data_IF_920643963362
#
_entry.id   IF_920643963362
#
_cell.length_a   1.000
_cell.length_b   1.000
_cell.length_c   1.000
_cell.angle_alpha   90.00
_cell.angle_beta   90.00
_cell.angle_gamma   90.00
#
_symmetry.space_group_name_H-M   'P 1'
#
loop_
_entity.id
_entity.type
_entity.pdbx_description
1 polymer ?
#
# COMPACT_ATOMS: atom_id res chain seq x y z
N UNK A 1 6.31 -15.97 -21.95
CA UNK A 1 7.03 -14.65 -21.22
C UNK A 1 5.43 -13.08 -21.60
N UNK A 2 5.07 -12.57 -20.17
CA UNK A 2 4.37 -11.95 -19.89
C UNK A 2 4.46 -10.89 -21.20
N UNK A 3 3.46 -9.91 -21.77
CA UNK A 3 3.63 -8.98 -22.87
C UNK A 3 4.33 -7.63 -22.30
N UNK A 4 4.49 -7.43 -20.83
CA UNK A 4 4.93 -6.66 -19.87
C UNK A 4 6.51 -6.55 -19.77
N UNK A 5 7.19 -7.82 -20.06
CA UNK A 5 8.69 -8.62 -20.03
C UNK A 5 8.93 -8.52 -21.55
N UNK A 6 8.14 -8.62 -22.33
CA UNK A 6 8.63 -8.12 -23.67
C UNK A 6 8.81 -7.16 -24.07
N UNK A 7 7.83 -6.15 -23.38
CA UNK A 7 7.94 -4.75 -23.51
C UNK A 7 9.11 -3.96 -23.14
N UNK A 8 9.38 -3.79 -22.04
CA UNK A 8 10.32 -3.74 -21.18
C UNK A 8 12.18 -4.13 -21.97
N UNK A 9 11.47 -5.65 -22.04
CA UNK A 9 13.31 -5.99 -22.85
C UNK A 9 13.18 -5.02 -24.06
N UNK A 10 12.32 -4.92 -24.83
CA UNK A 10 12.51 -4.43 -26.44
C UNK A 10 13.09 -2.80 -26.21
N UNK A 11 12.33 -2.14 -24.33
CA UNK A 11 12.84 -0.49 -24.34
C UNK A 11 14.15 -0.45 -23.25
N UNK A 12 14.48 -2.14 -22.49
CA UNK A 12 15.78 -1.73 -22.09
C UNK A 12 16.99 -0.90 -22.49
N UNK A 13 17.14 -0.51 -24.31
CA UNK A 13 18.56 0.14 -24.09
C UNK A 13 17.84 1.80 -24.15
N UNK A 14 16.53 2.06 -23.95
CA UNK A 14 16.93 3.81 -23.79
C UNK A 14 17.22 4.40 -22.66
N UNK A 15 17.35 3.76 -20.98
CA UNK A 15 17.99 4.61 -20.25
C UNK A 15 19.43 4.56 -20.55
N UNK A 16 19.81 3.45 -20.87
CA UNK A 16 21.80 3.41 -20.98
C UNK A 16 22.05 4.33 -22.20
N UNK A 17 21.20 4.23 -23.10
CA UNK A 17 21.50 5.40 -24.53
C UNK A 17 21.38 7.04 -24.03
N UNK A 18 20.74 7.36 -23.32
CA UNK A 18 20.09 8.79 -22.77
C UNK A 18 21.32 8.60 -21.52
N UNK A 19 21.66 8.14 -20.45
CA UNK A 19 22.68 8.01 -19.54
C UNK A 19 23.88 7.99 -20.62
N UNK A 20 24.52 7.80 -21.16
CA UNK A 20 25.72 7.55 -22.41
C UNK A 20 25.79 9.13 -22.80
N UNK A 21 24.42 10.02 -23.03
CA UNK A 21 24.76 11.16 -23.80
C UNK A 21 25.68 11.91 -22.80
N UNK A 22 26.18 13.06 -23.60
CA UNK A 22 26.93 13.89 -22.67
C UNK A 22 25.27 15.11 -21.85
N UNK A 23 25.83 15.64 -20.55
CA UNK A 23 25.23 16.41 -20.54
C UNK A 23 25.04 17.57 -20.92
N UNK A 24 25.91 18.39 -21.02
CA UNK A 24 25.94 19.30 -22.15
C UNK A 24 25.69 19.61 -23.25
N UNK A 25 25.45 18.04 -24.39
CA UNK A 25 24.95 17.71 -25.22
C UNK A 25 23.06 17.97 -24.93
N UNK A 26 23.03 17.30 -23.81
CA UNK A 26 21.65 16.92 -23.75
C UNK A 26 20.98 18.50 -23.28
N UNK A 27 21.63 19.00 -22.68
CA UNK A 27 20.74 20.49 -22.20
C UNK A 27 20.83 21.08 -23.48
N UNK A 28 21.62 21.08 -24.49
CA UNK A 28 21.81 21.16 -25.99
C UNK A 28 20.56 21.02 -26.62
N UNK A 29 20.37 19.76 -26.86
CA UNK A 29 19.23 19.11 -27.16
C UNK A 29 17.07 20.03 -26.25
N UNK A 30 17.52 20.73 -25.02
CA UNK A 30 16.16 20.68 -24.57
C UNK A 30 16.44 22.63 -24.82
N UNK A 31 17.42 22.96 -25.03
CA UNK A 31 17.68 24.53 -25.54
C UNK A 31 16.32 24.54 -27.13
N UNK A 32 17.24 23.33 -27.95
CA UNK A 32 16.75 23.30 -29.49
C UNK A 32 15.50 22.89 -29.07
N UNK A 33 14.67 22.27 -29.01
CA UNK A 33 13.71 21.35 -28.85
C UNK A 33 12.49 21.85 -27.20
N UNK A 34 12.18 23.17 -27.24
CA UNK A 34 11.46 23.25 -26.07
C UNK A 34 9.91 21.95 -25.84
N UNK A 35 9.50 21.24 -27.24
CA UNK A 35 8.77 20.12 -26.44
C UNK A 35 9.55 18.87 -25.50
N UNK A 36 10.69 18.84 -25.75
CA UNK A 36 11.44 18.13 -24.45
C UNK A 36 11.18 18.35 -23.46
N UNK A 37 10.93 19.56 -22.83
CA UNK A 37 10.73 20.38 -21.55
C UNK A 37 9.31 19.35 -20.79
N UNK A 38 8.76 18.61 -21.80
CA UNK A 38 7.63 17.86 -21.08
C UNK A 38 8.31 16.62 -20.44
N UNK A 39 9.80 16.40 -20.91
CA UNK A 39 10.25 14.97 -20.43
C UNK A 39 11.88 15.07 -19.12
N UNK A 40 11.52 16.51 -18.91
CA UNK A 40 12.98 17.15 -18.07
C UNK A 40 13.15 16.39 -16.99
N UNK A 41 11.83 16.32 -16.21
CA UNK A 41 11.61 15.54 -14.86
C UNK A 41 12.11 14.14 -15.46
N UNK A 42 11.97 13.04 -16.23
CA UNK A 42 12.02 11.97 -16.49
C UNK A 42 13.64 12.32 -16.65
N UNK A 43 13.90 12.53 -17.72
CA UNK A 43 15.67 13.07 -17.77
C UNK A 43 16.39 13.21 -17.00
N UNK A 44 15.86 13.95 -15.83
CA UNK A 44 17.06 15.01 -14.65
C UNK A 44 17.14 13.06 -13.75
N UNK A 45 15.80 12.80 -13.66
CA UNK A 45 15.80 11.39 -12.85
C UNK A 45 16.64 10.25 -13.09
N UNK A 46 17.13 10.16 -14.75
CA UNK A 46 17.82 8.56 -15.07
C UNK A 46 19.33 9.64 -15.48
N UNK A 47 19.42 10.67 -15.38
CA UNK A 47 20.86 11.50 -14.97
C UNK A 47 21.06 11.30 -13.94
N UNK A 48 20.07 11.76 -13.03
CA UNK A 48 20.50 11.12 -11.27
C UNK A 48 21.12 9.40 -11.05
N UNK A 49 20.03 8.25 -11.97
CA UNK A 49 20.97 7.02 -11.88
C UNK A 49 22.09 6.98 -12.06
N UNK A 50 22.60 7.42 -12.93
CA UNK A 50 24.01 7.55 -13.45
C UNK A 50 24.71 6.57 -12.89
N UNK A 51 25.34 7.30 -11.35
CA UNK A 51 26.12 6.85 -10.55
C UNK A 51 25.69 4.95 -10.34
N UNK A 52 24.55 5.14 -10.02
CA UNK A 52 24.01 3.46 -9.75
C UNK A 52 23.75 2.53 -11.10
N UNK A 53 23.61 3.21 -12.29
CA UNK A 53 23.48 2.35 -13.59
C UNK A 53 25.39 1.57 -13.63
N UNK A 54 24.37 0.15 -14.12
CA UNK A 54 25.94 -0.82 -14.06
C UNK A 54 26.51 -1.24 -15.27
N UNK A 55 27.37 -1.55 -15.72
CA UNK A 55 27.84 -2.21 -17.46
C UNK A 55 26.63 -3.25 -17.89
N UNK A 56 26.33 -3.04 -19.31
CA UNK A 56 25.29 -3.75 -20.29
C UNK A 56 25.81 -5.40 -19.58
N UNK A 57 26.28 -5.99 -19.43
CA UNK A 57 26.94 -7.06 -19.21
C UNK A 57 26.52 -7.01 -17.55
N UNK A 58 26.56 -6.61 -16.76
CA UNK A 58 26.16 -6.40 -15.03
C UNK A 58 24.48 -6.49 -15.15
N UNK A 59 23.98 -5.31 -15.94
CA UNK A 59 22.58 -5.03 -15.97
C UNK A 59 21.68 -6.08 -16.78
N UNK A 60 22.39 -7.00 -17.37
CA UNK A 60 21.73 -8.25 -18.05
C UNK A 60 21.86 -8.95 -17.30
N UNK A 61 22.99 -9.55 -16.22
CA UNK A 61 22.67 -9.91 -14.66
C UNK A 61 21.49 -9.65 -13.92
N UNK A 62 22.10 -8.51 -13.45
CA UNK A 62 20.84 -7.95 -12.74
C UNK A 62 19.37 -8.49 -12.85
N UNK A 63 19.14 -8.25 -14.09
CA UNK A 63 17.71 -8.46 -14.88
C UNK A 63 17.80 -9.89 -14.55
N UNK A 64 18.70 -10.67 -14.62
CA UNK A 64 18.51 -12.28 -14.93
C UNK A 64 17.89 -12.54 -13.10
N UNK A 65 18.87 -11.59 -12.43
CA UNK A 65 17.79 -11.94 -10.77
C UNK A 65 17.12 -11.31 -10.52
N UNK A 66 16.37 -10.52 -11.32
CA UNK A 66 15.25 -10.04 -10.81
C UNK A 66 14.34 -11.10 -10.37
N UNK A 67 14.34 -12.05 -11.50
CA UNK A 67 12.79 -13.01 -11.33
C UNK A 67 13.33 -14.08 -9.81
N UNK A 68 14.70 -13.81 -9.51
CA UNK A 68 15.01 -14.63 -8.19
C UNK A 68 14.22 -13.30 -6.95
N UNK A 69 14.39 -12.58 -7.25
CA UNK A 69 14.41 -11.50 -6.06
C UNK A 69 12.87 -11.06 -6.18
N UNK A 70 12.27 -11.51 -6.78
CA UNK A 70 10.28 -11.49 -6.38
C UNK A 70 10.13 -12.85 -5.51
N UNK A 71 11.17 -13.84 -5.72
CA UNK A 71 10.56 -15.45 -5.08
C UNK A 71 9.81 -14.95 -3.41
N UNK A 72 10.49 -14.14 -2.86
CA UNK A 72 10.17 -14.12 -1.49
C UNK A 72 8.71 -13.33 -1.01
N UNK A 73 8.68 -12.78 -2.20
CA UNK A 73 7.18 -11.73 -2.15
C UNK A 73 6.41 -12.58 -2.56
N UNK A 74 6.66 -13.08 -3.32
CA UNK A 74 5.60 -14.33 -3.96
C UNK A 74 5.04 -15.64 -3.10
N UNK A 75 6.20 -15.82 -2.53
CA UNK A 75 5.93 -16.97 -1.87
C UNK A 75 5.02 -16.56 -0.65
N UNK A 76 5.55 -15.43 -0.05
CA UNK A 76 5.06 -14.49 1.28
C UNK A 76 3.36 -14.49 0.62
N UNK A 77 2.93 -14.32 -0.07
CA UNK A 77 1.57 -13.87 -0.95
C UNK A 77 0.74 -15.20 -0.81
N UNK A 78 1.65 -16.01 -1.42
CA UNK A 78 0.96 -17.06 -1.62
C UNK A 78 0.39 -17.85 -0.13
N UNK A 79 1.64 -18.36 0.79
CA UNK A 79 1.15 -18.19 2.14
C UNK A 79 0.62 -17.47 2.97
N UNK A 80 0.33 -15.86 2.81
CA UNK A 80 -0.53 -15.09 3.55
C UNK A 80 -2.01 -15.27 2.87
N UNK A 81 -2.34 -15.32 1.76
CA UNK A 81 -3.69 -15.38 0.70
C UNK A 81 -4.67 -16.45 0.50
N UNK A 82 -3.57 -17.60 0.35
CA UNK A 82 -3.68 -18.87 -0.26
C UNK A 82 -4.17 -19.86 1.22
N UNK A 83 -2.82 -20.29 1.44
CA UNK A 83 -2.53 -21.10 2.26
C UNK A 83 -2.88 -21.48 4.08
N UNK A 84 -2.88 -20.03 4.49
CA UNK A 84 -2.67 -19.92 5.99
C UNK A 84 -4.50 -19.55 6.20
N UNK A 85 -4.83 -20.50 7.53
CA UNK A 85 -6.06 -20.44 7.81
C UNK A 85 -5.96 -20.35 9.56
N UNK A 86 -7.16 -19.76 9.79
CA UNK A 86 -7.21 -19.56 11.15
C UNK A 86 -8.45 -20.41 11.75
N UNK A 87 -8.37 -20.72 12.82
CA UNK A 87 -9.53 -21.56 13.63
C UNK A 87 -10.33 -20.71 13.40
N UNK A 88 -11.74 -21.08 13.56
CA UNK A 88 -13.43 -20.65 13.54
C UNK A 88 -12.98 -20.27 15.29
N UNK A 89 -13.84 -19.31 15.81
CA UNK A 89 -14.16 -19.30 17.37
C UNK A 89 -15.50 -19.08 17.58
N UNK A 90 -16.28 -18.92 18.34
CA UNK A 90 -17.75 -19.08 18.48
C UNK A 90 -17.88 -17.51 19.46
N UNK A 91 -19.21 -17.05 19.61
CA UNK A 91 -20.05 -16.53 20.53
C UNK A 91 -20.32 -16.83 21.76
N UNK A 92 -20.74 -16.16 22.57
CA UNK A 92 -21.83 -16.25 23.75
C UNK A 92 -22.65 -17.27 23.56
N UNK A 93 -23.28 -17.39 22.64
CA UNK A 93 -24.61 -18.30 22.09
C UNK A 93 -24.11 -19.80 21.37
N UNK A 94 -22.47 -19.65 21.14
CA UNK A 94 -22.05 -21.18 20.30
C UNK A 94 -22.33 -20.65 19.08
N UNK A 95 -22.21 -19.62 18.35
CA UNK A 95 -22.51 -19.47 16.80
C UNK A 95 -20.92 -19.80 16.52
N UNK A 96 -20.57 -20.24 15.32
CA UNK A 96 -19.56 -19.97 14.80
C UNK A 96 -18.93 -18.55 13.90
N UNK A 97 -17.90 -17.93 14.19
CA UNK A 97 -17.42 -17.23 13.51
C UNK A 97 -16.41 -17.37 13.07
N UNK A 98 -16.04 -17.31 11.67
CA UNK A 98 -15.06 -17.02 10.73
C UNK A 98 -14.00 -16.24 11.20
N UNK A 99 -13.24 -16.50 11.31
CA UNK A 99 -11.62 -15.66 11.51
C UNK A 99 -10.67 -15.46 10.00
N UNK A 100 -11.05 -13.97 9.59
CA UNK A 100 -9.74 -13.96 8.45
C UNK A 100 -9.34 -12.79 8.31
N UNK A 101 -8.40 -12.60 7.32
CA UNK A 101 -7.51 -10.98 7.12
C UNK A 101 -8.97 -9.91 7.22
N UNK A 102 -9.65 -9.94 6.37
CA UNK A 102 -10.76 -9.43 6.85
C UNK A 102 -12.06 -9.45 7.79
N UNK A 103 -12.71 -10.17 8.53
CA UNK A 103 -13.26 -10.04 9.46
C UNK A 103 -12.62 -9.58 11.09
N UNK A 104 -10.93 -10.06 10.84
CA UNK A 104 -10.73 -9.88 12.07
C UNK A 104 -10.85 -8.13 12.56
N UNK A 105 -10.79 -6.96 11.62
CA UNK A 105 -10.97 -5.99 12.52
C UNK A 105 -12.23 -5.91 13.02
N UNK A 106 -13.83 -6.51 12.48
CA UNK A 106 -14.82 -6.40 12.94
C UNK A 106 -14.92 -6.98 14.06
N UNK A 107 -14.33 -8.26 14.06
CA UNK A 107 -13.96 -9.44 15.37
C UNK A 107 -13.62 -8.55 16.63
N UNK A 108 -12.70 -7.44 16.80
CA UNK A 108 -11.82 -6.70 17.55
C UNK A 108 -12.56 -4.99 17.64
N UNK A 109 -13.95 -4.85 17.03
CA UNK A 109 -14.43 -4.10 17.18
C UNK A 109 -16.07 -4.92 18.22
N UNK A 110 -16.31 -5.70 18.27
CA UNK A 110 -17.23 -6.92 19.25
C UNK A 110 -17.36 -6.34 20.62
N UNK A 111 -18.66 -5.99 21.10
CA UNK A 111 -18.83 -5.52 23.09
C UNK A 111 -17.89 -6.78 23.76
N UNK A 112 -18.30 -8.14 22.78
CA UNK A 112 -17.91 -9.49 23.97
C UNK A 112 -16.11 -9.44 24.05
N UNK A 113 -15.86 -9.20 25.11
CA UNK A 113 -13.85 -9.40 25.32
C UNK A 113 -13.64 -10.91 24.91
N UNK A 114 -14.72 -11.83 25.24
CA UNK A 114 -13.87 -13.28 25.12
C UNK A 114 -14.19 -13.71 23.34
N UNK A 115 -14.99 -12.74 22.80
CA UNK A 115 -14.83 -12.82 21.01
C UNK A 115 -13.91 -12.19 20.25
N UNK A 116 -13.61 -11.17 21.14
CA UNK A 116 -12.14 -10.42 20.83
C UNK A 116 -10.78 -10.82 21.17
N UNK A 117 -10.81 -11.39 22.73
CA UNK A 117 -9.87 -12.54 22.78
C UNK A 117 -9.64 -13.50 22.03
N UNK A 118 -10.82 -14.47 21.84
CA UNK A 118 -10.44 -15.51 21.10
C UNK A 118 -9.90 -15.38 19.38
N UNK A 119 -10.43 -14.33 18.76
CA UNK A 119 -9.83 -13.76 17.45
C UNK A 119 -9.08 -13.19 17.78
N UNK A 120 -8.03 -12.79 18.45
CA UNK A 120 -6.65 -12.03 18.59
C UNK A 120 -6.06 -13.46 18.83
N UNK A 121 -6.29 -14.59 19.42
CA UNK A 121 -5.30 -15.37 20.09
C UNK A 121 -5.91 -16.59 18.77
N UNK A 122 -6.98 -16.57 18.12
CA UNK A 122 -6.81 -17.99 17.08
C UNK A 122 -5.64 -17.07 15.97
N UNK A 123 -5.74 -15.90 15.62
CA UNK A 123 -4.66 -15.32 14.82
C UNK A 123 -3.47 -15.14 14.31
N UNK A 124 -3.00 -14.72 16.52
CA UNK A 124 -1.47 -14.44 16.53
C UNK A 124 -1.01 -15.93 16.81
N UNK A 125 -1.74 -16.81 17.28
CA UNK A 125 -1.64 -18.20 16.98
C UNK A 125 -1.10 -18.91 16.44
N UNK A 126 -2.38 -18.73 15.44
CA UNK A 126 -1.20 -19.34 13.97
C UNK A 126 -0.53 -18.70 13.32
N UNK A 127 0.43 -17.26 13.53
CA UNK A 127 1.12 -16.77 12.73
C UNK A 127 2.30 -17.02 13.47
N UNK A 128 2.24 -17.30 15.00
CA UNK A 128 3.36 -17.89 15.82
C UNK A 128 3.73 -19.32 15.56
N UNK A 129 2.44 -20.29 14.69
CA UNK A 129 3.52 -21.70 14.78
C UNK A 129 4.24 -21.23 13.32
N UNK A 130 3.69 -20.63 12.39
CA UNK A 130 4.52 -20.18 11.45
C UNK A 130 5.75 -18.87 11.52
N UNK A 131 6.36 -19.04 12.64
CA UNK A 131 7.46 -18.22 13.23
C UNK A 131 8.71 -18.21 12.43
N UNK A 132 9.07 -19.67 11.97
CA UNK A 132 10.01 -19.93 11.21
C UNK A 132 10.27 -19.30 9.75
N UNK A 133 9.19 -20.10 9.10
CA UNK A 133 9.25 -19.60 7.97
C UNK A 133 8.89 -18.08 7.59
N UNK A 134 7.77 -17.21 8.24
CA UNK A 134 7.59 -15.91 8.26
C UNK A 134 8.75 -15.19 8.44
N UNK A 135 9.91 -15.78 9.57
CA UNK A 135 11.49 -14.98 9.82
C UNK A 135 12.60 -15.49 8.53
N UNK A 136 12.04 -16.14 7.45
CA UNK A 136 12.56 -16.60 6.53
C UNK A 136 12.59 -16.05 5.29
N UNK A 137 10.77 -15.14 5.31
CA UNK A 137 10.56 -14.79 3.99
C UNK A 137 11.04 -12.86 4.02
N UNK A 138 11.60 -13.12 5.71
CA UNK A 138 11.68 -11.61 5.67
C UNK A 138 13.52 -11.51 5.66
N UNK A 139 14.32 -12.55 6.12
CA UNK A 139 15.22 -12.75 5.59
C UNK A 139 16.03 -12.50 4.21
N UNK A 140 15.35 -13.54 3.43
CA UNK A 140 15.06 -13.49 2.09
C UNK A 140 14.79 -11.81 1.55
N UNK A 141 13.65 -11.59 1.74
CA UNK A 141 13.38 -10.00 1.34
C UNK A 141 14.95 -8.78 2.07
N UNK A 142 14.98 -9.14 2.89
CA UNK A 142 15.96 -8.30 3.36
C UNK A 142 17.67 -8.32 2.62
N UNK A 143 17.84 -10.09 2.50
CA UNK A 143 19.10 -10.00 1.60
C UNK A 143 19.02 -9.82 0.15
N UNK A 144 17.81 -9.61 -0.27
CA UNK A 144 17.33 -8.98 -1.37
C UNK A 144 17.75 -7.49 -1.82
N UNK A 145 17.16 -6.58 -1.09
CA UNK A 145 17.52 -5.01 -0.73
C UNK A 145 18.91 -4.92 -0.43
N UNK A 146 19.65 -5.62 0.38
CA UNK A 146 20.51 -5.74 0.62
C UNK A 146 21.52 -5.63 -0.97
N UNK A 147 21.78 -7.06 -1.71
CA UNK A 147 21.89 -7.34 -2.89
C UNK A 147 21.85 -5.86 -3.31
N UNK A 148 20.77 -5.87 -3.92
CA UNK A 148 20.24 -5.05 -4.83
C UNK A 148 21.00 -3.31 -4.53
N UNK A 149 21.25 -3.01 -3.36
CA UNK A 149 21.59 -1.64 -2.69
C UNK A 149 23.70 -1.63 -3.13
N UNK A 150 23.74 -3.09 -3.09
CA UNK A 150 25.29 -3.35 -2.65
C UNK A 150 25.90 -3.39 -4.58
N UNK A 151 25.57 -3.85 -5.43
CA UNK A 151 25.26 -3.74 -6.38
C UNK A 151 25.06 -2.64 -7.35
N UNK A 152 24.31 -1.53 -6.95
CA UNK A 152 24.10 -0.06 -7.09
C UNK A 152 24.79 0.69 -6.74
N UNK A 153 25.82 0.07 -6.02
CA UNK A 153 26.83 0.96 -5.02
C UNK A 153 26.25 2.07 -4.23
N UNK A 154 25.16 1.75 -3.56
CA UNK A 154 24.24 2.15 -3.07
C UNK A 154 24.48 2.74 -1.45
N UNK A 155 25.27 3.01 -0.46
CA UNK A 155 25.72 3.28 1.28
C UNK A 155 24.76 2.22 1.46
N UNK A 156 23.67 2.19 1.52
CA UNK A 156 22.52 1.35 2.48
C UNK A 156 21.34 1.23 1.63
N UNK A 157 20.35 0.25 2.20
CA UNK A 157 19.39 0.14 1.68
C UNK A 157 18.41 0.79 1.75
N UNK A 158 18.33 1.74 2.92
CA UNK A 158 17.68 3.25 3.51
C UNK A 158 18.06 4.41 2.26
N UNK A 159 19.15 4.17 1.81
CA UNK A 159 19.62 5.31 0.90
C UNK A 159 19.15 4.58 -0.41
N UNK A 160 19.14 3.26 -0.94
CA UNK A 160 18.55 3.13 -2.11
C UNK A 160 16.86 2.94 -2.27
N UNK A 161 16.25 2.88 -1.08
CA UNK A 161 14.71 3.07 -0.62
C UNK A 161 14.22 4.34 -1.22
N UNK A 162 15.03 5.67 -0.47
CA UNK A 162 14.46 6.59 -0.54
C UNK A 162 15.27 7.32 -2.18
N UNK A 163 15.93 7.13 -2.71
CA UNK A 163 16.72 7.83 -3.97
C UNK A 163 15.39 7.64 -4.63
N UNK A 164 14.86 6.44 -5.15
CA UNK A 164 13.44 6.86 -6.55
C UNK A 164 12.76 7.58 -5.82
N UNK A 165 12.45 8.25 -4.85
CA UNK A 165 11.30 9.29 -4.53
C UNK A 165 11.97 10.46 -4.17
N UNK A 166 13.58 10.70 -4.18
CA UNK A 166 14.22 12.21 -3.89
C UNK A 166 14.10 12.73 -2.26
N UNK A 167 13.98 12.04 -1.47
CA UNK A 167 13.78 12.09 0.23
C UNK A 167 14.92 11.99 0.27
N UNK A 168 15.72 12.86 1.38
CA UNK A 168 17.03 12.82 1.93
C UNK A 168 16.55 11.86 3.12
N UNK A 169 17.95 11.04 3.42
CA UNK A 169 17.27 9.85 4.72
C UNK A 169 17.40 10.67 5.64
N UNK A 170 17.54 12.27 5.56
CA UNK A 170 17.33 12.78 7.38
C UNK A 170 16.14 12.87 7.68
N UNK A 171 15.19 13.00 6.42
CA UNK A 171 13.37 12.96 6.63
C UNK A 171 13.20 12.33 7.47
N UNK A 172 13.42 10.59 6.69
CA UNK A 172 13.39 9.67 7.40
C UNK A 172 13.48 9.47 8.91
N UNK A 173 14.99 9.85 9.68
CA UNK A 173 15.30 10.26 10.79
C UNK A 173 14.74 11.06 11.74
N UNK A 174 14.25 12.05 10.93
CA UNK A 174 13.75 13.02 11.98
C UNK A 174 11.86 12.72 11.63
N UNK A 175 11.13 11.64 11.07
CA UNK A 175 10.05 11.42 11.34
C UNK A 175 10.13 10.20 12.83
N UNK A 176 11.40 9.13 12.40
CA UNK A 176 11.06 8.46 13.83
C UNK A 176 11.76 9.88 15.18
N UNK A 177 12.37 10.51 14.98
CA UNK A 177 12.62 11.25 16.10
C UNK A 177 10.97 12.17 16.66
N UNK A 178 10.44 12.49 15.76
CA UNK A 178 9.18 13.41 15.74
C UNK A 178 8.32 12.39 16.53
N UNK A 179 7.80 10.83 16.25
CA UNK A 179 7.08 10.21 16.70
C UNK A 179 7.27 10.11 18.15
N UNK A 180 8.94 9.38 18.44
CA UNK A 180 9.41 9.06 19.77
C UNK A 180 9.00 10.73 20.59
N UNK A 181 9.02 11.88 20.04
CA UNK A 181 8.62 13.31 21.08
C UNK A 181 7.73 13.22 21.03
N UNK A 182 6.63 12.65 20.57
CA UNK A 182 5.58 12.86 20.76
C UNK A 182 4.34 11.65 21.19
N UNK A 183 4.90 10.37 21.78
CA UNK A 183 4.46 9.17 22.14
C UNK A 183 4.12 9.27 23.42
N UNK A 184 4.36 10.04 24.05
CA UNK A 184 3.63 10.63 25.50
C UNK A 184 1.72 11.13 24.75
N UNK A 185 1.26 11.47 24.01
CA UNK A 185 0.13 11.54 23.69
C UNK A 185 -0.61 10.25 23.09
N UNK A 186 0.14 9.34 22.87
CA UNK A 186 -0.41 8.25 22.48
C UNK A 186 -0.50 7.49 23.61
N UNK A 187 0.41 7.60 24.45
CA UNK A 187 0.05 6.61 25.82
C UNK A 187 -0.71 7.36 26.68
N UNK A 188 -1.07 8.94 26.82
CA UNK A 188 -2.02 9.31 27.12
C UNK A 188 -3.59 8.69 26.40
N UNK A 189 -3.70 8.66 25.26
CA UNK A 189 -4.53 8.13 24.59
C UNK A 189 -5.66 7.06 25.16
N UNK A 190 -4.03 5.86 25.07
CA UNK A 190 -4.60 4.68 25.61
C UNK A 190 -4.63 4.42 26.92
N UNK A 191 -4.44 5.20 27.71
CA UNK A 191 -4.95 5.21 29.35
C UNK A 191 -6.39 6.26 29.15
N UNK A 192 -6.54 7.00 28.44
CA UNK A 192 -7.73 7.34 28.53
C UNK A 192 -8.43 6.47 28.10
N UNK A 193 -8.67 5.47 26.85
CA UNK A 193 -9.29 4.73 26.70
C UNK A 193 -9.44 3.37 27.57
N UNK A 194 -8.58 3.44 28.35
CA UNK A 194 -8.62 2.22 29.45
C UNK A 194 -9.78 2.90 30.50
N UNK A 195 -9.65 3.69 30.81
CA UNK A 195 -10.70 4.28 31.85
C UNK A 195 -11.92 4.55 31.22
N UNK A 196 -12.27 4.73 30.13
CA UNK A 196 -13.40 4.99 29.38
C UNK A 196 -14.46 3.64 29.28
N UNK A 197 -13.55 2.42 28.63
CA UNK A 197 -13.94 1.05 29.25
C UNK A 197 -13.97 0.54 30.38
N UNK A 198 -13.26 1.28 30.86
CA UNK A 198 -13.60 0.58 32.49
C UNK A 198 -12.98 -1.02 32.94
N UNK A 199 -12.49 -0.89 32.01
CA UNK A 199 -10.92 -2.09 32.05
C UNK A 199 -10.27 -2.00 33.17
N UNK A 200 -9.36 -3.26 34.30
CA UNK A 200 -8.71 -3.00 34.88
C UNK A 200 -6.89 -2.68 34.05
N UNK A 201 -6.97 -3.58 33.05
CA UNK A 201 -5.98 -3.99 32.09
C UNK A 201 -6.48 -4.00 30.53
N UNK A 202 -6.00 -3.11 29.95
CA UNK A 202 -6.20 -2.89 28.31
C UNK A 202 -5.22 -3.74 27.31
N UNK A 203 -5.64 -4.81 26.37
CA UNK A 203 -5.06 -5.91 25.88
C UNK A 203 -5.06 -4.56 24.67
N UNK A 204 -4.13 -6.19 23.44
CA UNK A 204 -4.26 -5.38 22.39
C UNK A 204 -5.29 -5.40 21.70
N UNK A 205 -6.34 -6.50 22.19
CA UNK A 205 -7.49 -7.05 21.48
C UNK A 205 -8.68 -6.08 21.97
N UNK A 206 -8.25 -5.05 22.60
CA UNK A 206 -9.36 -3.45 22.98
C UNK A 206 -9.23 -2.82 22.24
N UNK A 207 -8.18 -2.54 21.50
CA UNK A 207 -7.64 -1.14 21.06
C UNK A 207 -8.90 -1.18 19.53
N UNK A 208 -9.44 -1.30 19.03
CA UNK A 208 -10.72 -1.25 18.19
C UNK A 208 -11.75 -1.22 18.45
N UNK A 209 -12.00 -2.01 20.02
CA UNK A 209 -13.57 -1.89 20.64
C UNK A 209 -13.85 -0.22 20.23
N UNK A 210 -14.72 -0.34 20.13
CA UNK A 210 -16.14 1.37 20.11
C UNK A 210 -15.89 2.10 21.89
N UNK A 211 -15.58 2.67 21.89
CA UNK A 211 -16.09 4.24 23.41
C UNK A 211 -17.10 3.99 23.38
N UNK A 212 -17.89 4.57 22.20
CA UNK A 212 -19.04 5.36 22.20
C UNK A 212 -20.23 3.91 21.97
N UNK A 213 -20.98 3.50 22.35
CA UNK A 213 -22.27 2.42 21.88
C UNK A 213 -22.77 2.65 21.19
N UNK A 214 -23.22 3.88 20.63
CA UNK A 214 -24.25 4.05 19.21
C UNK A 214 -22.91 3.85 17.58
N UNK A 215 -21.44 3.62 18.08
CA UNK A 215 -20.69 3.45 16.93
C UNK A 215 -20.89 1.80 15.99
N UNK A 216 -21.27 0.58 16.33
CA UNK A 216 -21.29 -0.76 15.91
C UNK A 216 -22.74 -0.09 14.80
N UNK A 217 -23.34 0.48 14.77
CA UNK A 217 -24.18 0.93 13.27
C UNK A 217 -23.78 -0.16 11.99
N UNK A 218 -24.29 -0.74 11.44
CA UNK A 218 -24.05 -1.73 9.91
C UNK A 218 -24.21 -1.08 9.22
N UNK A 219 -23.41 -0.68 7.97
CA UNK A 219 -23.74 0.40 7.21
C UNK A 219 -23.69 -0.68 5.65
N UNK A 220 -24.26 -1.24 5.57
CA UNK A 220 -24.33 -1.84 4.27
C UNK A 220 -23.73 -0.98 2.82
N UNK A 221 -22.83 -1.61 1.66
CA UNK A 221 -22.19 -1.19 0.58
C UNK A 221 -22.95 0.23 0.13
N UNK A 222 -24.10 -0.23 -0.29
CA UNK A 222 -25.36 0.77 -1.09
C UNK A 222 -25.40 1.69 -0.10
N UNK A 223 -25.31 2.09 1.54
CA UNK A 223 -26.03 2.50 2.40
C UNK A 223 -24.36 3.71 2.19
N UNK A 224 -23.29 2.58 2.32
CA UNK A 224 -22.28 3.66 2.25
C UNK A 224 -21.66 4.41 1.08
N UNK A 225 -22.36 3.92 -0.31
CA UNK A 225 -22.29 4.88 -1.10
C UNK A 225 -22.86 6.30 -1.11
N UNK A 226 -24.45 6.08 -0.52
CA UNK A 226 -25.21 7.41 -0.69
C UNK A 226 -24.39 8.03 0.96
N UNK A 227 -23.61 8.00 1.78
CA UNK A 227 -22.83 8.55 2.62
C UNK A 227 -21.98 9.41 2.03
N UNK A 228 -21.37 8.57 1.09
CA UNK A 228 -19.87 8.91 0.73
C UNK A 228 -20.26 10.12 0.19
N UNK A 229 -20.85 9.98 -1.00
CA UNK A 229 -21.43 11.21 -1.84
C UNK A 229 -22.21 12.10 -1.48
N UNK A 230 -22.89 12.27 -0.68
CA UNK A 230 -23.39 13.02 0.28
C UNK A 230 -21.90 13.79 0.91
N UNK A 231 -21.33 13.64 2.13
CA UNK A 231 -20.65 13.60 3.00
C UNK A 231 -19.26 14.61 1.91
N UNK A 232 -18.87 14.17 0.34
CA UNK A 232 -18.13 14.69 -0.14
C UNK A 232 -18.54 15.57 -1.46
N UNK A 233 -19.74 16.12 -1.39
CA UNK A 233 -20.63 16.94 -1.65
C UNK A 233 -19.80 18.72 -1.90
N UNK A 234 -19.13 18.83 -0.76
CA UNK A 234 -18.18 20.09 -1.08
C UNK A 234 -17.02 20.44 -1.67
N UNK A 235 -16.43 19.12 -2.57
CA UNK A 235 -15.58 18.63 -3.13
C UNK A 235 -15.96 18.91 -4.46
N UNK A 236 -17.43 19.65 -5.13
CA UNK A 236 -17.74 19.84 -6.38
C UNK A 236 -18.73 18.61 -6.74
N UNK A 237 -19.12 19.03 -8.09
CA UNK A 237 -20.39 18.56 -8.85
C UNK A 237 -19.27 17.56 -9.78
N UNK A 238 -17.94 17.89 -10.61
CA UNK A 238 -17.29 17.30 -11.12
C UNK A 238 -16.33 16.42 -10.53
N UNK A 239 -16.26 16.53 -9.10
CA UNK A 239 -15.87 15.16 -8.34
C UNK A 239 -16.49 14.02 -8.36
N UNK A 240 -17.79 14.50 -7.75
CA UNK A 240 -19.08 13.66 -7.33
C UNK A 240 -19.82 12.99 -8.64
N UNK A 241 -19.52 13.28 -10.28
CA UNK A 241 -19.67 12.86 -11.17
C UNK A 241 -18.52 11.43 -11.25
N UNK A 242 -17.18 12.17 -11.21
CA UNK A 242 -16.33 10.65 -11.31
C UNK A 242 -16.31 9.86 -10.10
N UNK A 243 -16.89 10.31 -9.06
CA UNK A 243 -16.82 9.31 -7.67
C UNK A 243 -18.35 7.86 -8.35
N UNK A 244 -19.55 8.81 -8.76
CA UNK A 244 -20.21 8.07 -9.30
C UNK A 244 -20.55 7.25 -10.38
N UNK A 245 -19.56 7.75 -11.15
CA UNK A 245 -18.68 6.70 -12.32
C UNK A 245 -18.00 5.02 -11.94
N UNK A 246 -17.08 5.67 -10.98
CA UNK A 246 -16.66 4.61 -10.39
C UNK A 246 -17.30 3.58 -9.59
N UNK A 247 -18.19 3.98 -9.04
CA UNK A 247 -19.45 3.26 -8.35
C UNK A 247 -20.17 2.30 -8.70
N UNK A 248 -20.67 3.22 -10.28
CA UNK A 248 -21.19 1.87 -11.06
C UNK A 248 -20.79 1.37 -12.18
N UNK A 249 -19.45 1.68 -12.87
CA UNK A 249 -18.51 1.43 -14.03
C UNK A 249 -17.28 0.34 -14.04
N UNK A 250 -17.69 -0.40 -12.90
CA UNK A 250 -16.74 -1.82 -12.32
C UNK A 250 -15.52 -1.98 -11.94
N UNK A 251 -14.90 -0.62 -11.31
CA UNK A 251 -13.66 0.06 -10.96
C UNK A 251 -13.46 -0.61 -9.53
N UNK A 252 -14.29 -1.19 -8.74
CA UNK A 252 -14.50 -1.60 -7.63
C UNK A 252 -14.42 -3.01 -7.24
N UNK A 253 -13.64 -4.30 -6.80
CA UNK A 253 -14.16 -5.47 -6.46
C UNK A 253 -14.36 -5.47 -4.90
N UNK A 254 -15.34 -5.58 -4.69
CA UNK A 254 -16.45 -4.80 -3.08
C UNK A 254 -16.03 -5.64 -2.32
N UNK A 255 -15.60 -7.45 -2.66
CA UNK A 255 -16.48 -8.10 -0.94
C UNK A 255 -15.24 -9.33 -1.07
N UNK A 256 -14.59 -9.49 0.29
CA UNK A 256 -13.77 -10.98 0.54
C UNK A 256 -14.30 -11.73 -0.39
N UNK A 257 -13.30 -12.71 -0.91
CA UNK A 257 -13.38 -14.18 -1.19
C UNK A 257 -12.14 -14.89 -1.15
N UNK A 258 -12.01 -16.00 -1.21
CA UNK A 258 -11.23 -16.72 -0.74
C UNK A 258 -10.33 -16.68 -2.40
N UNK A 259 -8.85 -16.67 -1.46
CA UNK A 259 -7.68 -16.55 -2.15
C UNK A 259 -7.40 -15.06 -2.60
N UNK A 260 -8.67 -13.71 -2.30
CA UNK A 260 -8.11 -11.98 -2.87
C UNK A 260 -7.44 -11.79 -1.63
N UNK A 261 -6.78 -10.75 -2.28
CA UNK A 261 -5.60 -10.38 -1.48
C UNK A 261 -6.50 -9.98 -0.46
N UNK A 262 -5.87 -9.71 0.89
CA UNK A 262 -6.77 -9.03 2.40
C UNK A 262 -6.05 -7.75 2.36
N UNK A 263 -6.54 -6.38 2.79
CA UNK A 263 -6.52 -5.20 3.25
C UNK A 263 -7.55 -4.82 1.69
N UNK A 264 -7.08 -3.24 1.53
CA UNK A 264 -8.24 -2.56 0.48
C UNK A 264 -6.57 -1.59 0.39
N UNK A 265 -7.04 -1.58 -1.78
CA UNK A 265 -5.77 -0.52 -2.31
C UNK A 265 -6.51 0.17 -3.74
N UNK A 266 -5.42 1.17 -4.42
CA UNK A 266 -6.43 1.62 -5.31
C UNK A 266 -5.07 1.42 -6.09
N UNK A 267 -4.84 1.31 -7.81
CA UNK A 267 -4.54 0.89 -8.60
C UNK A 267 -4.46 2.21 -9.93
N UNK A 268 -4.17 3.05 -10.36
CA UNK A 268 -4.27 3.75 -11.48
C UNK A 268 -3.78 2.73 -13.15
N UNK A 269 -4.33 3.05 -13.54
CA UNK A 269 -4.59 2.06 -15.32
C UNK A 269 -5.30 3.19 -15.74
N UNK A 270 -5.37 2.87 -17.19
CA UNK A 270 -6.47 3.17 -18.38
C UNK A 270 -7.32 1.58 -18.94
N UNK A 271 -8.24 1.92 -19.23
CA UNK A 271 -9.43 3.11 -18.99
C UNK A 271 -9.35 3.88 -17.60
N UNK A 272 -9.43 3.14 -16.54
CA UNK A 272 -9.88 4.15 -15.33
C UNK A 272 -8.74 3.40 -14.13
N UNK A 273 -8.74 3.74 -13.11
CA UNK A 273 -8.24 2.89 -12.08
C UNK A 273 -9.50 1.91 -11.47
N UNK A 274 -8.49 1.15 -10.82
CA UNK A 274 -9.07 -0.12 -10.42
C UNK A 274 -9.12 -0.21 -8.26
N UNK A 275 -10.01 -0.68 -8.11
CA UNK A 275 -9.65 -0.53 -6.28
C UNK A 275 -10.50 -1.98 -6.13
N UNK A 276 -9.62 -2.50 -4.89
CA UNK A 276 -9.65 -3.88 -4.17
C UNK A 276 -9.97 -3.61 -2.93
N UNK A 277 -11.42 -3.94 -2.53
CA UNK A 277 -12.16 -3.54 -1.21
C UNK A 277 -12.06 -5.24 -0.64
N UNK A 278 -12.06 -5.17 0.87
CA UNK A 278 -12.51 -6.27 1.27
C UNK A 278 -13.68 -5.93 2.16
N UNK A 279 -15.11 -5.08 1.40
CA UNK A 279 -15.77 -4.48 2.41
C UNK A 279 -16.44 -5.49 3.31
N UNK A 280 -16.90 -5.26 4.71
CA UNK A 280 -17.50 -5.26 5.71
C UNK A 280 -18.59 -4.03 6.27
N UNK A 281 -19.81 -4.59 6.53
CA UNK A 281 -20.28 -3.77 6.25
C UNK A 281 -20.26 -2.65 8.12
N UNK A 282 -19.22 -2.18 8.34
CA UNK A 282 -18.68 -1.27 9.39
C UNK A 282 -18.30 0.26 8.60
N UNK A 283 -18.39 1.08 9.72
CA UNK A 283 -17.83 2.61 9.87
C UNK A 283 -16.60 3.08 8.88
N UNK A 284 -15.80 1.64 9.62
CA UNK A 284 -14.40 1.84 8.87
C UNK A 284 -14.64 1.60 7.26
N UNK A 285 -14.80 0.43 7.16
CA UNK A 285 -14.88 -0.11 5.90
C UNK A 285 -15.71 0.84 5.08
N UNK A 286 -16.46 1.77 5.89
CA UNK A 286 -17.27 2.83 4.68
C UNK A 286 -16.01 3.80 4.62
N UNK A 287 -15.00 4.39 5.77
CA UNK A 287 -13.78 5.19 5.65
C UNK A 287 -12.91 4.78 4.37
N UNK A 288 -12.71 3.19 4.85
CA UNK A 288 -11.72 2.67 3.72
C UNK A 288 -12.34 3.22 1.82
N UNK A 289 -13.43 2.97 1.86
CA UNK A 289 -14.34 3.50 0.33
C UNK A 289 -14.04 4.77 0.24
N UNK A 290 -14.53 5.58 0.82
CA UNK A 290 -13.72 6.80 0.93
C UNK A 290 -12.42 7.53 0.18
N UNK A 291 -11.41 6.67 1.13
CA UNK A 291 -10.15 6.72 1.04
C UNK A 291 -9.67 5.98 -0.06
N UNK A 292 -10.10 4.56 -0.60
CA UNK A 292 -9.41 4.02 -1.93
C UNK A 292 -9.76 4.98 -3.54
N UNK A 293 -11.41 5.32 -3.06
CA UNK A 293 -11.93 6.25 -4.29
C UNK A 293 -10.99 7.61 -4.53
N UNK A 294 -10.28 7.71 -2.84
CA UNK A 294 -9.54 9.41 -3.63
C UNK A 294 -8.51 8.83 -4.11
N UNK A 295 -7.62 7.83 -3.55
CA UNK A 295 -6.46 7.71 -4.47
C UNK A 295 -7.18 7.03 -5.86
N UNK A 296 -8.32 6.82 -6.59
CA UNK A 296 -8.85 6.64 -7.55
C UNK A 296 -8.98 7.60 -8.44
N UNK A 297 -9.66 9.15 -7.72
CA UNK A 297 -10.00 9.93 -8.37
C UNK A 297 -7.94 10.98 -8.75
N UNK A 298 -7.40 10.56 -7.52
CA UNK A 298 -6.15 11.35 -8.07
C UNK A 298 -5.33 10.41 -9.09
N UNK A 299 -5.28 8.84 -9.31
CA UNK A 299 -4.80 8.72 -10.75
C UNK A 299 -5.47 8.90 -11.69
N UNK A 300 -7.06 8.78 -11.90
CA UNK A 300 -8.13 9.44 -12.48
C UNK A 300 -7.54 11.16 -13.49
N UNK A 301 -7.18 12.20 -12.79
CA UNK A 301 -6.94 13.04 -12.93
C UNK A 301 -5.23 13.23 -13.36
N UNK A 302 -4.89 12.72 -12.49
CA UNK A 302 -3.28 12.25 -12.89
C UNK A 302 -2.83 11.62 -14.60
N UNK A 303 -3.37 10.57 -14.49
CA UNK A 303 -3.93 9.93 -15.80
C UNK A 303 -4.25 10.70 -17.11
N UNK A 304 -5.13 11.66 -16.86
CA UNK A 304 -6.26 12.51 -18.02
C UNK A 304 -5.09 13.68 -18.36
N UNK A 305 -4.48 14.21 -17.63
CA UNK A 305 -4.13 15.34 -17.23
C UNK A 305 -2.20 15.56 -17.49
N UNK A 306 -1.75 14.42 -17.13
CA UNK A 306 -0.23 14.29 -17.59
C UNK A 306 0.41 13.48 -18.33
N UNK A 307 1.23 13.71 -19.16
CA UNK A 307 2.12 12.57 -20.05
C UNK A 307 2.35 11.54 -18.82
N UNK A 308 2.14 10.53 -20.10
CA UNK A 308 2.46 9.24 -19.48
C UNK A 308 3.59 9.43 -18.26
N UNK A 309 4.72 10.12 -18.42
CA UNK A 309 6.18 9.96 -17.69
C UNK A 309 5.76 10.75 -16.65
N UNK A 310 4.83 11.36 -16.30
CA UNK A 310 4.66 12.13 -15.01
C UNK A 310 3.44 11.96 -14.25
N UNK A 311 2.27 10.70 -14.86
CA UNK A 311 1.50 10.40 -14.28
C UNK A 311 1.24 9.97 -13.16
N UNK A 312 2.61 8.80 -12.51
CA UNK A 312 2.39 7.90 -11.73
C UNK A 312 2.82 9.86 -10.48
N UNK A 313 2.54 8.91 -9.34
CA UNK A 313 3.02 9.82 -8.10
C UNK A 313 4.23 8.83 -7.04
N UNK A 314 4.18 9.51 -6.24
CA UNK A 314 5.18 8.95 -4.97
C UNK A 314 4.13 8.61 -3.82
N UNK A 315 4.60 7.59 -2.90
CA UNK A 315 3.55 7.47 -1.97
C UNK A 315 4.04 8.43 -1.00
N UNK A 316 4.50 9.93 -0.93
CA UNK A 316 4.69 10.54 -0.09
C UNK A 316 3.59 11.53 -0.20
N UNK A 317 2.91 11.44 -1.69
CA UNK A 317 2.11 12.21 -2.04
C UNK A 317 0.23 11.63 -2.24
N UNK A 318 0.81 10.26 -1.94
CA UNK A 318 -0.73 9.16 -1.77
C UNK A 318 -1.08 9.46 -0.41
N UNK A 319 -0.43 9.33 0.38
CA UNK A 319 -0.60 9.37 1.80
C UNK A 319 -0.58 10.80 2.46
#
# INVERSE_FOLDING_TARGET
>A
MSYLVANESAYAFVTPEIIAIDDAKLDGFMQQKPELKEYERLLSRIRRMKAHTLSDAEERIMALAGQMSNAPGEIGSAFRNADIRFPDIHDAEGNALQVTQGSFIPLMENEDVNVRKAAFESMYHTFASFKHTTAAFLDAQMKTLIFNAQARHYDSTLEAALDETEVPVQVYHNLIEAVHNNIEHLHKYVNLRKKLMGVDELHMYDLYTPIVSDATKKIPYEEAKEIILKALAPLRQDYLDILKEGFSNRWIDVYENEGKRGGAYSSGGDPHPYVLLNQQDTLDSMFTIAHEMGHALHSYHSIKHQPPCNAHYVIFVAE
#
